data_IF_752095138166
#
_entry.id   IF_752095138166
#
_cell.length_a   1.000
_cell.length_b   1.000
_cell.length_c   1.000
_cell.angle_alpha   90.00
_cell.angle_beta   90.00
_cell.angle_gamma   90.00
#
_symmetry.space_group_name_H-M   'P 1'
#
loop_
_entity.id
_entity.type
_entity.pdbx_description
1 polymer ?
#
# COMPACT_ATOMS: atom_id res chain seq x y z
N UNK A 1 10.30 16.00 10.26
CA UNK A 1 8.62 15.48 10.08
C UNK A 1 8.45 16.69 10.81
N UNK A 2 7.28 17.54 10.29
CA UNK A 2 6.59 18.92 10.89
C UNK A 2 5.55 18.48 11.77
N UNK A 3 5.74 19.47 13.09
CA UNK A 3 4.75 19.19 13.84
C UNK A 3 3.44 19.03 13.45
N UNK A 4 3.06 19.73 12.73
CA UNK A 4 1.66 19.18 11.99
C UNK A 4 1.23 17.74 11.47
N UNK A 5 2.35 17.07 11.08
CA UNK A 5 2.14 15.82 10.73
C UNK A 5 2.01 14.89 11.77
N UNK A 6 2.44 14.91 12.91
CA UNK A 6 2.45 14.35 14.39
C UNK A 6 1.01 14.58 14.97
N UNK A 7 0.88 15.73 15.25
CA UNK A 7 -0.35 15.97 15.54
C UNK A 7 -1.62 15.04 14.62
N UNK A 8 -1.47 15.20 13.16
CA UNK A 8 -2.67 14.46 12.87
C UNK A 8 -2.38 13.00 12.77
N UNK A 9 -1.44 12.24 12.67
CA UNK A 9 -1.06 11.19 13.40
C UNK A 9 -1.57 10.79 14.82
N UNK A 10 -1.77 11.37 15.62
CA UNK A 10 -2.22 11.14 17.17
C UNK A 10 -3.09 11.48 17.31
N UNK A 11 -3.95 11.73 16.46
CA UNK A 11 -5.41 12.05 16.05
C UNK A 11 -6.51 11.20 15.79
N UNK A 12 -5.85 10.06 14.52
CA UNK A 12 -6.03 9.18 13.59
C UNK A 12 -5.70 8.25 14.56
N UNK A 13 -4.65 8.14 15.41
CA UNK A 13 -4.18 6.81 16.34
C UNK A 13 -4.99 6.98 17.52
N UNK A 14 -5.79 7.69 18.39
CA UNK A 14 -7.18 8.07 19.11
C UNK A 14 -7.99 7.65 18.53
N UNK A 15 -8.47 8.30 17.29
CA UNK A 15 -9.76 7.77 16.81
C UNK A 15 -9.82 6.09 16.67
N UNK A 16 -8.70 5.61 16.14
CA UNK A 16 -8.81 4.25 16.43
C UNK A 16 -8.51 3.56 17.33
N UNK A 17 -8.18 3.94 18.33
CA UNK A 17 -8.32 3.43 20.08
C UNK A 17 -9.86 3.62 20.43
N UNK A 18 -10.94 5.04 19.52
CA UNK A 18 -12.11 5.08 20.07
C UNK A 18 -12.95 4.08 19.59
N UNK A 19 -12.61 3.79 18.39
CA UNK A 19 -13.12 2.63 17.58
C UNK A 19 -13.29 1.47 18.06
N UNK A 20 -12.05 0.87 18.13
CA UNK A 20 -11.68 -0.42 18.77
C UNK A 20 -12.31 -0.68 20.06
N UNK A 21 -12.46 0.34 21.00
CA UNK A 21 -12.76 0.59 22.15
C UNK A 21 -14.18 0.57 22.28
N UNK A 22 -14.55 0.98 21.64
CA UNK A 22 -15.96 1.10 21.42
C UNK A 22 -16.77 -0.74 20.60
N UNK A 23 -15.70 -0.99 20.07
CA UNK A 23 -16.46 -2.05 19.43
C UNK A 23 -16.27 -3.27 20.60
N UNK A 24 -14.89 -3.26 21.28
CA UNK A 24 -14.75 -4.26 22.51
C UNK A 24 -16.26 -4.19 22.96
N UNK A 25 -16.52 -2.80 23.84
CA UNK A 25 -17.65 -2.37 24.84
C UNK A 25 -18.99 -3.50 23.88
N UNK A 26 -18.86 -2.80 23.00
CA UNK A 26 -20.53 -3.63 22.42
C UNK A 26 -20.35 -4.92 22.27
N UNK A 27 -19.13 -5.35 22.13
CA UNK A 27 -19.21 -6.81 21.75
C UNK A 27 -19.47 -7.52 23.61
N UNK A 28 -18.98 -6.57 24.57
CA UNK A 28 -18.91 -7.32 26.19
C UNK A 28 -20.63 -7.01 26.45
N UNK A 29 -21.47 -6.24 25.87
CA UNK A 29 -23.00 -5.80 26.38
C UNK A 29 -23.38 -6.97 25.48
N UNK A 30 -23.08 -7.11 24.22
CA UNK A 30 -23.60 -8.71 23.81
C UNK A 30 -23.34 -9.98 24.59
N UNK A 31 -22.37 -10.37 24.98
CA UNK A 31 -22.16 -10.82 25.49
C UNK A 31 -23.05 -11.27 26.75
N UNK A 32 -23.02 -10.63 27.58
CA UNK A 32 -23.63 -10.00 29.16
C UNK A 32 -25.37 -10.62 28.34
N UNK A 33 -25.84 -9.94 27.74
CA UNK A 33 -27.24 -10.36 27.36
C UNK A 33 -27.27 -11.45 26.43
N UNK A 34 -26.43 -12.30 25.76
CA UNK A 34 -26.85 -13.36 25.88
C UNK A 34 -26.57 -14.59 26.79
N UNK A 35 -26.02 -14.40 27.22
CA UNK A 35 -26.05 -15.10 28.85
C UNK A 35 -27.38 -14.90 29.75
N UNK A 36 -27.77 -13.52 29.67
CA UNK A 36 -28.85 -13.54 30.57
C UNK A 36 -30.49 -14.20 29.54
N UNK A 37 -30.43 -14.14 28.23
CA UNK A 37 -31.45 -14.92 27.13
C UNK A 37 -31.12 -16.39 27.30
N UNK A 38 -29.63 -16.98 27.75
CA UNK A 38 -29.57 -18.65 27.96
C UNK A 38 -29.79 -19.02 29.02
N UNK A 39 -30.16 -17.92 29.90
CA UNK A 39 -30.53 -18.61 31.68
C UNK A 39 -32.38 -18.36 32.00
N UNK A 40 -32.49 -18.15 30.86
CA UNK A 40 -34.31 -18.12 31.09
C UNK A 40 -34.87 -19.26 31.10
N UNK A 41 -35.09 -20.17 32.07
CA UNK A 41 -35.95 -21.26 32.11
C UNK A 41 -37.25 -21.41 30.84
N UNK A 42 -37.13 -22.21 30.09
CA UNK A 42 -38.14 -22.75 29.20
C UNK A 42 -39.29 -23.10 29.57
N UNK A 43 -39.94 -22.28 30.19
CA UNK A 43 -41.72 -22.69 30.71
C UNK A 43 -42.35 -20.80 30.40
N UNK A 44 -42.36 -20.41 29.36
CA UNK A 44 -42.18 -18.80 28.89
C UNK A 44 -43.43 -18.97 28.08
N UNK A 45 -44.46 -17.51 28.23
CA UNK A 45 -45.69 -17.45 27.81
C UNK A 45 -45.83 -17.22 26.26
N UNK A 46 -45.99 -17.44 25.08
CA UNK A 46 -46.33 -16.72 24.20
C UNK A 46 -46.07 -15.27 23.91
N UNK A 47 -46.45 -14.73 24.77
CA UNK A 47 -45.98 -13.39 24.56
C UNK A 47 -45.02 -12.73 24.82
N UNK A 48 -43.55 -13.50 25.78
CA UNK A 48 -42.55 -12.88 26.18
C UNK A 48 -41.76 -13.37 24.87
N UNK A 49 -42.21 -14.75 24.76
CA UNK A 49 -41.44 -14.49 22.93
C UNK A 49 -41.23 -13.95 21.80
N UNK A 50 -42.99 -13.31 21.65
CA UNK A 50 -43.05 -12.11 20.42
C UNK A 50 -42.56 -11.16 21.33
N UNK A 51 -42.35 -10.35 21.97
CA UNK A 51 -41.27 -9.20 22.73
C UNK A 51 -40.06 -9.79 22.46
N UNK A 52 -39.10 -10.89 22.61
CA UNK A 52 -37.85 -10.53 22.38
C UNK A 52 -37.73 -10.67 20.90
N UNK A 53 -39.04 -11.33 19.74
CA UNK A 53 -38.51 -11.27 18.42
C UNK A 53 -38.75 -9.72 18.26
N UNK A 54 -39.62 -8.96 18.59
CA UNK A 54 -39.54 -7.44 18.23
C UNK A 54 -37.94 -6.75 18.90
N UNK A 55 -37.54 -6.67 19.95
CA UNK A 55 -36.60 -6.42 20.61
C UNK A 55 -34.97 -6.84 19.20
N UNK A 56 -35.10 -8.48 18.99
CA UNK A 56 -34.10 -8.61 18.24
C UNK A 56 -34.49 -7.75 16.68
N UNK A 57 -35.63 -8.02 16.42
CA UNK A 57 -35.68 -6.89 14.88
C UNK A 57 -35.38 -5.60 15.49
N UNK A 58 -35.67 -4.76 16.37
CA UNK A 58 -35.44 -3.48 16.80
C UNK A 58 -34.07 -3.43 16.96
N UNK A 59 -33.06 -4.17 17.44
CA UNK A 59 -31.59 -4.63 17.92
C UNK A 59 -31.21 -4.38 16.06
N UNK A 60 -31.17 -5.00 15.86
CA UNK A 60 -30.59 -5.58 13.29
C UNK A 60 -31.17 -4.23 12.91
N UNK A 61 -32.16 -3.87 13.39
CA UNK A 61 -32.37 -2.25 12.19
C UNK A 61 -31.20 -1.15 12.78
N UNK A 62 -31.48 -0.79 14.19
CA UNK A 62 -29.80 -0.34 15.00
C UNK A 62 -29.06 -0.01 14.57
N UNK A 63 -28.70 -1.70 14.59
CA UNK A 63 -27.21 -2.21 14.13
C UNK A 63 -26.66 -1.54 12.12
N UNK A 64 -28.16 -1.98 11.41
CA UNK A 64 -27.53 -1.64 10.38
C UNK A 64 -27.77 0.07 10.03
N UNK A 65 -28.86 0.78 10.84
CA UNK A 65 -28.84 2.04 10.81
C UNK A 65 -26.96 2.97 11.65
N UNK A 66 -26.41 1.80 12.52
CA UNK A 66 -24.99 2.27 12.69
C UNK A 66 -24.13 1.71 11.78
N UNK A 67 -24.02 0.91 10.91
CA UNK A 67 -23.09 0.14 10.16
C UNK A 67 -23.00 0.96 8.75
N UNK A 68 -24.20 1.33 8.26
CA UNK A 68 -24.44 2.20 7.12
C UNK A 68 -23.19 3.55 6.75
N UNK A 69 -23.55 4.64 8.19
CA UNK A 69 -23.34 6.17 8.55
C UNK A 69 -21.83 5.75 8.21
N UNK A 70 -21.03 4.22 9.19
CA UNK A 70 -19.57 4.10 9.28
C UNK A 70 -18.93 3.51 8.47
N UNK A 71 -19.41 2.63 7.15
CA UNK A 71 -19.25 2.34 6.01
C UNK A 71 -18.95 3.71 5.31
N UNK A 72 -19.87 4.71 5.16
CA UNK A 72 -19.67 5.96 3.96
C UNK A 72 -18.41 6.32 4.92
N UNK A 73 -18.02 7.01 5.94
CA UNK A 73 -17.44 7.65 6.67
C UNK A 73 -15.90 6.80 6.18
N UNK A 74 -15.78 5.36 6.48
CA UNK A 74 -14.66 4.81 5.97
C UNK A 74 -14.47 5.43 4.49
N UNK A 75 -15.38 5.19 4.28
CA UNK A 75 -15.13 5.46 2.23
C UNK A 75 -14.79 6.76 1.89
N UNK A 76 -15.17 7.73 2.51
CA UNK A 76 -14.90 9.17 2.82
C UNK A 76 -13.36 9.58 2.69
N UNK A 77 -13.24 8.57 3.86
CA UNK A 77 -11.50 9.13 4.84
C UNK A 77 -10.69 8.32 3.87
N UNK A 78 -10.75 6.88 2.82
CA UNK A 78 -10.15 6.48 1.90
C UNK A 78 -10.01 7.45 0.70
N UNK A 79 -11.06 7.95 0.09
CA UNK A 79 -10.48 9.04 -0.38
C UNK A 79 -10.23 9.82 -0.38
N UNK A 80 -10.27 10.68 0.41
CA UNK A 80 -9.49 12.15 0.99
C UNK A 80 -8.58 11.55 1.27
N UNK A 81 -7.54 10.60 1.69
CA UNK A 81 -6.26 9.79 1.95
C UNK A 81 -5.99 9.38 0.66
N UNK A 82 -6.39 8.89 -0.57
CA UNK A 82 -5.58 8.08 -1.36
C UNK A 82 -5.43 9.89 -2.44
N UNK A 83 -5.83 11.38 -2.02
CA UNK A 83 -5.31 12.09 -2.55
C UNK A 83 -4.12 12.62 -2.24
N UNK A 84 -3.53 11.93 -0.96
CA UNK A 84 -2.14 12.43 -0.48
C UNK A 84 -1.36 11.24 -0.27
N UNK A 85 -0.13 11.53 -1.49
CA UNK A 85 0.51 10.40 -2.48
C UNK A 85 1.89 10.21 -1.53
N UNK A 86 1.99 10.10 0.09
CA UNK A 86 2.61 9.73 0.73
C UNK A 86 2.66 8.21 1.16
N UNK A 87 4.04 7.62 1.06
CA UNK A 87 3.92 6.20 1.83
C UNK A 87 3.09 6.13 3.17
N UNK A 88 3.24 7.24 3.41
CA UNK A 88 2.64 6.62 5.22
C UNK A 88 0.82 6.39 5.09
N UNK A 89 0.43 7.47 4.23
CA UNK A 89 -1.02 7.55 3.79
C UNK A 89 -1.29 6.54 3.31
N UNK A 90 -0.89 5.62 2.37
CA UNK A 90 -0.73 4.05 1.54
C UNK A 90 -0.90 3.03 2.67
N UNK A 91 0.39 3.12 4.27
CA UNK A 91 0.22 2.14 4.65
C UNK A 91 -0.77 2.50 5.58
N UNK A 92 -1.56 3.95 6.08
CA UNK A 92 -2.31 3.77 6.55
C UNK A 92 -4.20 3.80 6.35
N UNK A 93 -4.33 3.87 4.99
CA UNK A 93 -5.33 3.07 4.24
C UNK A 93 -5.11 1.68 4.88
N UNK A 94 -4.13 0.92 4.20
CA UNK A 94 -4.22 -0.30 4.24
C UNK A 94 -4.45 -0.77 5.33
N UNK A 95 -4.55 -0.78 6.61
CA UNK A 95 -4.91 -0.35 8.37
C UNK A 95 -6.18 -0.21 8.49
N UNK A 96 -6.64 1.04 7.46
CA UNK A 96 -8.13 1.00 7.52
C UNK A 96 -8.98 0.35 6.88
N UNK A 97 -8.71 -0.43 5.76
CA UNK A 97 -9.22 -1.26 4.89
C UNK A 97 -9.56 -2.57 5.50
N UNK A 98 -8.24 -3.11 6.52
CA UNK A 98 -7.89 -4.20 6.84
C UNK A 98 -9.13 -4.12 8.08
N UNK A 99 -9.08 -3.20 9.42
CA UNK A 99 -10.27 -2.83 10.20
C UNK A 99 -11.46 -2.73 9.09
N UNK A 100 -12.12 -2.15 8.29
CA UNK A 100 -13.37 -2.26 7.70
C UNK A 100 -13.53 -4.19 6.90
N UNK A 101 -12.36 -4.94 6.73
CA UNK A 101 -12.92 -6.36 6.37
C UNK A 101 -13.28 -6.94 7.05
N UNK A 102 -12.66 -6.63 9.03
CA UNK A 102 -12.86 -7.43 10.01
C UNK A 102 -14.23 -6.98 10.27
N UNK A 103 -14.62 -5.99 10.43
CA UNK A 103 -15.54 -5.04 10.94
C UNK A 103 -16.92 -5.96 9.69
N UNK A 104 -16.77 -5.63 8.56
CA UNK A 104 -17.56 -6.31 7.78
C UNK A 104 -18.48 -7.83 7.66
N UNK A 105 -16.48 -8.61 7.71
CA UNK A 105 -17.09 -10.23 7.98
C UNK A 105 -17.46 -10.53 9.11
N UNK A 106 -17.51 -9.32 10.39
CA UNK A 106 -17.68 -9.66 11.79
C UNK A 106 -19.97 -9.42 11.89
N UNK A 107 -20.18 -8.05 10.78
CA UNK A 107 -21.70 -8.12 10.06
C UNK A 107 -22.13 -9.53 10.09
N UNK A 108 -21.92 -9.98 8.89
CA UNK A 108 -22.35 -11.30 8.03
C UNK A 108 -22.49 -11.95 9.06
N UNK A 109 -21.20 -12.26 10.24
CA UNK A 109 -21.34 -13.66 11.17
C UNK A 109 -22.43 -13.47 11.76
N UNK A 110 -22.81 -12.18 12.06
CA UNK A 110 -24.04 -11.50 13.03
C UNK A 110 -25.21 -11.80 12.31
N UNK A 111 -25.10 -11.38 11.35
CA UNK A 111 -26.76 -11.91 10.53
C UNK A 111 -26.83 -12.84 10.45
N UNK A 112 -26.13 -14.26 10.33
CA UNK A 112 -26.12 -15.15 10.17
C UNK A 112 -26.44 -16.19 11.18
N UNK A 113 -26.06 -15.51 12.79
CA UNK A 113 -26.06 -15.90 13.36
C UNK A 113 -27.91 -15.41 14.55
N UNK A 114 -28.31 -13.92 13.76
CA UNK A 114 -29.59 -13.28 14.17
C UNK A 114 -30.48 -14.35 13.66
N UNK A 115 -30.12 -14.77 11.84
CA UNK A 115 -31.12 -15.71 11.55
C UNK A 115 -31.64 -16.86 12.04
N UNK A 116 -30.17 -17.90 12.44
CA UNK A 116 -30.69 -19.02 12.62
C UNK A 116 -31.12 -18.78 14.46
N UNK A 117 -31.05 -17.72 14.84
CA UNK A 117 -31.63 -17.78 16.21
C UNK A 117 -32.83 -17.72 16.03
N UNK A 118 -33.76 -16.32 14.92
CA UNK A 118 -35.18 -16.11 14.36
C UNK A 118 -35.92 -17.97 14.34
N UNK A 119 -34.76 -18.42 13.43
CA UNK A 119 -35.39 -19.84 13.11
C UNK A 119 -35.87 -20.65 14.00
N UNK A 120 -34.89 -20.77 14.97
CA UNK A 120 -34.96 -21.27 16.52
C UNK A 120 -36.20 -20.72 16.67
N UNK A 121 -36.79 -19.66 17.15
CA UNK A 121 -37.66 -19.29 17.68
C UNK A 121 -39.36 -19.32 16.60
N UNK A 122 -38.95 -19.49 15.16
CA UNK A 122 -40.64 -19.94 14.47
C UNK A 122 -40.63 -21.98 14.59
N UNK A 123 -39.49 -22.26 15.01
CA UNK A 123 -39.88 -23.54 15.18
C UNK A 123 -40.36 -24.22 16.73
N UNK A 124 -39.82 -23.46 17.73
CA UNK A 124 -40.46 -23.27 19.29
C UNK A 124 -41.69 -22.80 19.04
N UNK A 125 -42.64 -21.84 18.19
CA UNK A 125 -43.57 -21.44 18.16
C UNK A 125 -44.45 -22.38 17.18
N UNK A 126 -44.44 -23.38 16.58
CA UNK A 126 -44.69 -23.71 15.53
C UNK A 126 -45.52 -22.97 14.60
N UNK A 127 -45.04 -22.20 14.26
CA UNK A 127 -45.29 -21.33 13.04
C UNK A 127 -44.45 -21.86 12.35
N UNK A 128 -45.14 -22.87 11.23
CA UNK A 128 -44.66 -23.34 10.25
C UNK A 128 -45.50 -22.27 9.27
N UNK A 129 -44.30 -21.41 8.64
CA UNK A 129 -44.45 -20.72 8.02
C UNK A 129 -44.49 -21.48 6.68
N UNK A 130 -45.71 -20.97 5.72
CA UNK A 130 -45.81 -21.73 4.98
C UNK A 130 -45.51 -21.25 3.94
N UNK A 131 -44.16 -20.60 3.24
CA UNK A 131 -43.79 -20.22 2.35
C UNK A 131 -42.02 -20.07 2.47
N UNK A 132 -41.77 -20.90 2.51
CA UNK A 132 -40.07 -21.11 2.49
C UNK A 132 -39.60 -20.14 1.90
N UNK A 133 -38.74 -19.19 1.99
CA UNK A 133 -38.32 -17.94 1.24
C UNK A 133 -37.29 -19.06 0.62
N UNK A 134 -37.41 -18.59 -0.75
CA UNK A 134 -36.49 -20.19 -1.67
C UNK A 134 -34.71 -19.85 -1.09
N UNK A 135 -34.74 -18.49 -0.05
CA UNK A 135 -32.93 -18.34 0.01
C UNK A 135 -32.88 -18.98 1.24
N UNK A 136 -33.83 -19.04 1.86
CA UNK A 136 -33.81 -19.88 3.27
C UNK A 136 -33.84 -21.58 3.06
N UNK A 137 -34.19 -21.96 2.26
CA UNK A 137 -34.56 -23.43 1.82
C UNK A 137 -32.86 -23.47 1.13
N UNK A 138 -31.97 -22.94 0.54
CA UNK A 138 -31.11 -22.90 0.07
C UNK A 138 -29.54 -22.74 1.22
N UNK A 139 -29.77 -21.81 1.90
CA UNK A 139 -28.81 -21.22 2.80
C UNK A 139 -28.84 -22.41 4.31
N UNK A 140 -29.82 -22.77 4.37
CA UNK A 140 -30.33 -23.70 5.74
C UNK A 140 -30.64 -25.27 5.81
N UNK A 141 -30.88 -26.09 5.98
CA UNK A 141 -31.32 -27.44 6.05
C UNK A 141 -32.74 -27.09 7.31
N UNK A 142 -33.47 -28.11 6.85
CA UNK A 142 -34.98 -28.15 7.59
C UNK A 142 -34.62 -28.11 9.16
N UNK A 143 -33.59 -28.80 9.33
CA UNK A 143 -33.07 -28.73 10.95
C UNK A 143 -32.45 -27.39 11.98
N UNK A 144 -32.08 -27.03 10.43
CA UNK A 144 -31.45 -24.89 11.15
C UNK A 144 -29.71 -24.61 10.77
N UNK A 145 -29.16 -25.73 10.42
CA UNK A 145 -27.90 -26.21 10.28
C UNK A 145 -27.68 -25.26 8.77
N UNK A 146 -26.38 -24.95 8.49
CA UNK A 146 -26.14 -24.18 7.06
C UNK A 146 -26.49 -25.40 6.33
N UNK A 147 -26.82 -25.30 5.00
CA UNK A 147 -26.50 -26.16 3.93
C UNK A 147 -25.18 -26.45 3.20
N UNK A 148 -24.38 -27.27 3.35
CA UNK A 148 -22.98 -27.40 2.63
C UNK A 148 -22.52 -26.71 1.30
N UNK A 149 -24.32 -26.34 0.57
CA UNK A 149 -24.22 -25.19 -0.57
C UNK A 149 -24.32 -23.54 -0.06
N UNK A 150 -24.46 -23.46 1.16
CA UNK A 150 -24.90 -22.31 1.71
C UNK A 150 -23.14 -22.22 1.91
N UNK A 151 -22.77 -23.16 2.60
CA UNK A 151 -21.24 -22.60 3.31
C UNK A 151 -20.11 -22.66 2.03
N UNK A 152 -20.29 -23.49 0.72
CA UNK A 152 -19.62 -23.16 -0.43
C UNK A 152 -19.94 -21.66 -0.46
N UNK A 153 -20.92 -21.38 -1.29
CA UNK A 153 -21.38 -20.09 -1.66
C UNK A 153 -21.34 -19.22 -0.91
N UNK A 154 -21.29 -19.31 0.39
CA UNK A 154 -20.59 -17.95 1.53
C UNK A 154 -19.00 -17.67 1.37
N UNK A 155 -18.28 -19.16 1.11
CA UNK A 155 -17.06 -19.26 1.22
C UNK A 155 -16.63 -18.90 -0.21
N UNK A 156 -17.34 -19.00 -1.19
CA UNK A 156 -16.90 -18.44 -2.66
C UNK A 156 -17.03 -16.71 -2.84
N UNK A 157 -18.53 -16.38 -2.21
CA UNK A 157 -18.56 -14.71 -2.01
C UNK A 157 -17.33 -13.84 -1.37
N UNK A 158 -16.83 -14.51 -0.25
CA UNK A 158 -15.91 -14.05 0.84
C UNK A 158 -14.34 -14.31 -0.32
N UNK A 159 -14.40 -15.59 -1.04
CA UNK A 159 -13.03 -15.34 -1.52
C UNK A 159 -13.07 -14.41 -3.34
N UNK A 160 -14.10 -14.52 -3.20
CA UNK A 160 -14.65 -13.35 -4.86
C UNK A 160 -14.37 -11.75 -4.17
N UNK A 161 -15.08 -11.30 -2.77
CA UNK A 161 -14.39 -10.04 -2.38
C UNK A 161 -13.59 -9.79 -2.37
N UNK A 162 -12.37 -10.87 -1.44
CA UNK A 162 -11.26 -10.94 -1.13
C UNK A 162 -10.20 -10.96 -2.44
N UNK A 163 -10.51 -11.30 -3.42
CA UNK A 163 -9.68 -11.54 -4.56
C UNK A 163 -10.04 -10.08 -5.57
N UNK A 164 -11.34 -9.43 -5.29
CA UNK A 164 -11.68 -8.11 -5.94
C UNK A 164 -10.74 -6.83 -4.81
N UNK A 165 -10.75 -6.96 -4.20
CA UNK A 165 -9.88 -6.45 -3.09
C UNK A 165 -8.71 -6.31 -3.20
N UNK A 166 -7.85 -7.66 -3.57
CA UNK A 166 -6.52 -7.49 -3.89
C UNK A 166 -6.07 -7.29 -5.38
N UNK A 167 -7.22 -7.41 -6.58
CA UNK A 167 -7.20 -6.17 -7.86
C UNK A 167 -7.11 -5.07 -7.51
N UNK A 168 -7.80 -4.76 -6.97
CA UNK A 168 -8.14 -3.09 -6.48
C UNK A 168 -7.49 -2.72 -5.75
N UNK A 169 -6.04 -3.18 -4.87
CA UNK A 169 -5.35 -2.59 -4.23
C UNK A 169 -3.95 -2.67 -5.36
N UNK A 170 -3.58 -3.63 -5.93
CA UNK A 170 -2.75 -4.16 -6.78
C UNK A 170 -2.60 -2.83 -8.20
N UNK A 171 -4.29 -2.54 -8.85
CA UNK A 171 -4.04 -1.68 -9.82
C UNK A 171 -3.88 -0.03 -9.06
N UNK A 172 -3.87 0.21 -7.64
CA UNK A 172 -3.76 1.17 -7.04
C UNK A 172 -2.31 1.21 -7.05
N UNK A 173 -1.18 0.09 -6.72
CA UNK A 173 0.13 -0.07 -6.78
C UNK A 173 0.82 0.25 -7.76
N UNK A 174 0.37 -0.20 -9.08
CA UNK A 174 1.13 0.37 -10.14
C UNK A 174 0.74 1.89 -10.73
N UNK A 175 1.87 2.37 -10.40
CA UNK A 175 2.14 4.05 -10.63
C UNK A 175 2.83 3.99 -11.63
N UNK A 176 1.57 4.89 -12.66
CA UNK A 176 2.04 5.49 -14.19
C UNK A 176 2.87 6.25 -13.63
N UNK A 177 4.59 6.10 -13.43
CA UNK A 177 5.25 7.20 -13.64
C UNK A 177 4.23 7.77 -15.04
N UNK A 178 4.15 9.45 -14.48
CA UNK A 178 4.00 10.03 -15.82
C UNK A 178 5.34 10.15 -16.59
N UNK A 179 4.94 10.15 -18.26
CA UNK A 179 6.32 10.82 -19.16
C UNK A 179 7.06 12.04 -19.07
N UNK A 180 6.14 13.20 -18.02
CA UNK A 180 6.35 13.83 -17.50
C UNK A 180 7.89 13.96 -16.70
N UNK A 181 7.28 13.14 -15.55
CA UNK A 181 8.11 13.09 -14.19
C UNK A 181 9.29 12.33 -14.83
N UNK A 182 9.53 11.33 -16.10
CA UNK A 182 10.61 10.59 -16.44
C UNK A 182 11.36 11.87 -17.59
N UNK A 183 10.31 12.92 -18.24
CA UNK A 183 11.38 13.64 -19.12
C UNK A 183 11.77 14.63 -17.87
N UNK A 184 11.34 15.48 -16.95
CA UNK A 184 12.15 16.13 -15.57
C UNK A 184 13.48 15.24 -15.19
N UNK A 185 13.09 14.16 -14.77
CA UNK A 185 14.42 13.16 -14.17
C UNK A 185 15.41 13.48 -15.28
N UNK A 186 15.03 12.99 -16.52
CA UNK A 186 16.06 12.74 -17.70
C UNK A 186 16.84 14.26 -17.90
N UNK A 187 16.15 15.67 -18.00
CA UNK A 187 16.16 16.43 -17.93
C UNK A 187 17.48 17.31 -16.83
N UNK A 188 16.71 16.93 -15.72
CA UNK A 188 17.69 17.38 -14.63
C UNK A 188 19.02 16.56 -14.07
N UNK A 189 18.75 15.05 -14.96
CA UNK A 189 20.20 14.23 -15.07
C UNK A 189 21.26 15.38 -16.33
N UNK A 190 20.46 15.90 -17.26
CA UNK A 190 21.10 16.19 -18.56
C UNK A 190 21.93 17.81 -18.20
N UNK A 191 21.31 18.59 -16.88
CA UNK A 191 21.27 19.80 -16.44
C UNK A 191 22.68 19.38 -15.63
N UNK A 192 22.74 18.38 -14.77
CA UNK A 192 24.18 18.65 -13.99
C UNK A 192 25.16 17.80 -14.76
N UNK A 193 25.26 17.49 -16.13
CA UNK A 193 26.26 16.75 -16.80
C UNK A 193 26.62 18.24 -17.87
N UNK A 194 25.88 19.01 -18.03
CA UNK A 194 25.88 20.44 -19.00
C UNK A 194 27.02 21.27 -18.26
N UNK A 195 27.69 21.26 -16.99
CA UNK A 195 28.31 21.84 -15.78
C UNK A 195 29.67 21.31 -15.84
N UNK A 196 30.26 20.68 -16.77
CA UNK A 196 31.84 20.13 -16.54
C UNK A 196 32.66 21.12 -17.78
N UNK A 197 33.42 21.57 -16.43
CA UNK A 197 34.68 22.80 -17.55
C UNK A 197 34.96 22.04 -18.35
N UNK A 198 35.15 22.78 -19.86
CA UNK A 198 35.63 23.08 -20.54
C UNK A 198 37.01 22.11 -20.94
N UNK A 199 37.71 22.07 -20.11
CA UNK A 199 39.34 20.92 -19.51
C UNK A 199 39.00 19.95 -19.90
N UNK A 200 37.58 19.20 -19.68
CA UNK A 200 37.43 17.55 -19.74
C UNK A 200 37.51 17.62 -21.38
N UNK A 201 36.66 18.58 -22.48
CA UNK A 201 36.86 18.31 -24.13
C UNK A 201 38.23 17.86 -24.13
N UNK A 202 39.32 18.57 -23.95
CA UNK A 202 40.42 18.45 -24.74
C UNK A 202 41.27 17.31 -23.96
N UNK A 203 40.99 16.63 -22.92
CA UNK A 203 41.06 15.09 -22.50
C UNK A 203 40.87 14.19 -23.06
N UNK A 204 39.43 14.01 -23.58
CA UNK A 204 38.25 13.62 -24.30
C UNK A 204 38.90 13.45 -25.67
N UNK A 205 39.56 14.32 -26.60
CA UNK A 205 40.49 14.28 -27.53
C UNK A 205 41.56 13.47 -27.97
N UNK A 206 41.87 12.64 -26.60
CA UNK A 206 42.67 11.37 -26.47
C UNK A 206 41.85 9.78 -27.20
N UNK A 207 42.57 9.30 -27.87
CA UNK A 207 41.55 7.96 -28.32
C UNK A 207 41.85 6.71 -27.26
N UNK A 208 40.54 6.70 -26.73
CA UNK A 208 40.09 5.74 -25.92
C UNK A 208 40.29 6.52 -24.45
N UNK A 209 40.02 8.05 -24.24
CA UNK A 209 39.44 8.30 -23.06
C UNK A 209 38.70 9.15 -23.16
N UNK A 210 37.72 8.59 -22.41
CA UNK A 210 36.12 9.06 -22.69
C UNK A 210 35.87 9.62 -21.35
N UNK A 211 34.90 10.43 -21.38
CA UNK A 211 34.57 11.52 -20.26
C UNK A 211 34.77 10.81 -18.88
N UNK A 212 34.58 9.49 -18.71
CA UNK A 212 34.57 9.01 -17.32
C UNK A 212 36.41 8.82 -16.72
N UNK A 213 36.85 8.91 -17.92
CA UNK A 213 38.27 8.38 -17.73
C UNK A 213 38.86 10.01 -17.79
N UNK A 214 38.16 11.20 -18.42
CA UNK A 214 39.09 12.47 -18.07
C UNK A 214 38.34 13.08 -16.80
N UNK A 215 37.22 12.75 -16.27
CA UNK A 215 36.76 13.16 -15.05
C UNK A 215 37.92 12.33 -13.69
N UNK A 216 38.03 11.29 -13.86
CA UNK A 216 39.27 10.28 -13.37
C UNK A 216 40.58 11.34 -13.12
N UNK A 217 40.81 11.64 -14.36
CA UNK A 217 42.32 12.19 -14.63
C UNK A 217 42.16 13.55 -13.79
N UNK A 218 41.14 14.44 -14.13
CA UNK A 218 41.33 16.02 -13.40
C UNK A 218 40.79 15.75 -11.85
N UNK A 219 40.16 14.80 -11.09
CA UNK A 219 40.21 14.24 -9.88
C UNK A 219 41.87 14.12 -9.48
N UNK A 220 42.57 13.64 -10.11
CA UNK A 220 43.86 13.23 -10.03
C UNK A 220 44.96 14.76 -10.22
N UNK A 221 44.27 15.77 -10.24
CA UNK A 221 45.11 16.68 -10.47
C UNK A 221 45.58 17.08 -12.04
N UNK A 222 45.45 15.95 -12.52
CA UNK A 222 45.38 16.31 -14.44
C UNK A 222 44.86 17.09 -14.74
N UNK A 223 45.12 18.51 -15.44
CA UNK A 223 44.00 19.41 -15.80
C UNK A 223 44.33 19.45 -17.01
N UNK A 224 45.13 18.93 -17.73
CA UNK A 224 45.58 19.60 -19.05
C UNK A 224 46.43 18.60 -20.13
N UNK A 225 46.17 18.55 -21.28
CA UNK A 225 46.85 17.31 -22.13
C UNK A 225 48.37 17.46 -21.99
N UNK A 226 49.16 18.63 -21.70
CA UNK A 226 50.47 19.18 -21.01
C UNK A 226 50.72 17.96 -19.55
N UNK A 227 49.60 18.47 -18.68
CA UNK A 227 49.90 17.47 -17.38
C UNK A 227 49.98 16.24 -17.94
N UNK A 228 48.92 15.50 -18.73
CA UNK A 228 49.30 13.98 -18.84
C UNK A 228 50.20 13.80 -19.65
N UNK A 229 51.02 14.82 -20.54
CA UNK A 229 52.37 14.29 -21.21
C UNK A 229 53.53 13.94 -20.56
N UNK A 230 53.17 15.08 -19.25
CA UNK A 230 54.60 15.35 -18.08
C UNK A 230 54.09 14.06 -16.35
N UNK A 231 53.00 13.47 -16.78
CA UNK A 231 52.47 12.71 -15.42
C UNK A 231 53.51 11.10 -15.62
N UNK A 232 53.66 10.89 -14.60
CA UNK A 232 54.31 9.63 -14.35
C UNK A 232 53.34 8.74 -14.68
N UNK A 233 53.94 7.53 -15.29
CA UNK A 233 52.70 6.38 -16.04
C UNK A 233 52.27 5.60 -14.69
N UNK A 234 53.22 5.67 -13.06
CA UNK A 234 52.82 5.05 -12.53
C UNK A 234 50.99 5.85 -12.02
N UNK A 235 51.17 7.23 -12.06
CA UNK A 235 49.89 8.05 -11.30
C UNK A 235 49.23 8.51 -12.19
N UNK A 236 49.15 8.05 -13.06
CA UNK A 236 47.98 7.85 -14.41
C UNK A 236 47.60 6.53 -13.98
N UNK A 237 47.79 5.58 -13.58
CA UNK A 237 47.54 4.16 -13.72
C UNK A 237 46.86 4.03 -12.46
N UNK A 238 47.39 4.49 -11.42
CA UNK A 238 46.82 4.55 -10.08
C UNK A 238 45.10 5.70 -10.33
N UNK A 239 45.13 6.81 -11.04
CA UNK A 239 43.99 7.22 -11.28
C UNK A 239 43.07 6.77 -11.64
N UNK A 240 43.37 6.08 -12.94
CA UNK A 240 42.65 4.88 -13.74
C UNK A 240 42.22 3.98 -13.39
N UNK A 241 42.74 3.23 -12.50
CA UNK A 241 42.97 1.56 -11.90
C UNK A 241 43.23 0.80 -12.70
N UNK A 242 44.21 1.57 -14.25
CA UNK A 242 44.68 0.60 -15.30
C UNK A 242 46.05 0.10 -15.19
N UNK A 243 46.71 -0.84 -16.16
CA UNK A 243 47.68 -1.16 -15.88
C UNK A 243 48.95 -0.36 -16.40
N UNK A 244 50.07 -0.09 -15.89
CA UNK A 244 51.43 1.02 -16.12
C UNK A 244 51.44 1.05 -17.76
N UNK A 245 51.41 -0.22 -18.58
CA UNK A 245 51.82 -0.40 -19.87
C UNK A 245 50.30 0.84 -20.55
N UNK A 246 49.09 0.39 -19.85
CA UNK A 246 47.94 1.29 -20.58
C UNK A 246 48.82 2.89 -20.41
N UNK A 247 48.84 3.27 -19.51
CA UNK A 247 49.08 4.36 -18.59
C UNK A 247 50.36 5.15 -19.76
N UNK A 248 50.98 4.65 -20.36
CA UNK A 248 51.87 4.81 -20.91
C UNK A 248 51.67 5.02 -22.28
N UNK A 249 50.59 4.14 -23.07
CA UNK A 249 50.06 4.52 -23.99
C UNK A 249 48.97 6.05 -24.11
N UNK A 250 48.23 6.08 -23.08
CA UNK A 250 47.90 7.77 -22.77
C UNK A 250 48.55 8.79 -22.88
N UNK A 251 49.86 8.41 -22.23
CA UNK A 251 51.22 9.51 -22.06
C UNK A 251 51.66 10.11 -23.52
N UNK A 252 52.01 8.71 -24.33
CA UNK A 252 52.44 9.35 -25.57
C UNK A 252 51.36 9.83 -26.30
N UNK A 253 49.99 9.57 -26.36
CA UNK A 253 49.08 10.08 -27.00
C UNK A 253 49.41 11.57 -26.93
N UNK A 254 49.05 11.84 -25.76
CA UNK A 254 48.85 13.08 -25.25
C UNK A 254 50.19 13.77 -25.81
N UNK A 255 51.03 13.03 -25.59
CA UNK A 255 53.00 13.92 -26.25
C UNK A 255 52.54 14.35 -27.66
N UNK A 256 51.70 13.10 -28.16
CA UNK A 256 51.85 13.39 -30.09
C UNK A 256 51.02 14.30 -30.10
N UNK A 257 49.92 14.94 -29.30
CA UNK A 257 49.02 15.78 -29.46
C UNK A 257 49.58 17.18 -28.97
N UNK A 258 50.15 17.26 -28.16
CA UNK A 258 50.85 18.40 -27.56
C UNK A 258 51.74 19.02 -28.63
N UNK A 259 52.89 18.04 -29.00
CA UNK A 259 53.45 18.31 -30.17
C UNK A 259 53.37 18.67 -31.57
N UNK A 260 52.09 18.07 -31.86
CA UNK A 260 51.34 18.76 -33.28
C UNK A 260 50.63 20.08 -32.73
N UNK A 261 50.85 20.69 -31.53
CA UNK A 261 50.01 22.16 -31.69
C UNK A 261 51.07 22.68 -30.81
N UNK A 262 52.27 22.39 -31.36
CA UNK A 262 53.30 23.22 -31.30
C UNK A 262 54.40 23.98 -32.65
N UNK A 263 53.39 23.45 -33.63
CA UNK A 263 54.66 24.07 -35.15
C UNK A 263 53.56 25.26 -35.76
N UNK A 264 53.42 26.34 -34.65
CA UNK A 264 52.89 27.93 -35.73
C UNK A 264 53.18 29.11 -34.85
N UNK A 265 54.10 28.98 -34.10
CA UNK A 265 54.48 30.03 -33.27
C UNK A 265 56.01 30.37 -33.89
N UNK A 266 56.32 30.71 -34.85
CA UNK A 266 57.74 31.34 -35.18
C UNK A 266 57.43 31.34 -36.88
N UNK A 267 56.53 32.73 -37.22
CA UNK A 267 57.21 33.36 -38.38
C UNK A 267 56.37 34.66 -37.76
#
# INVERSE_FOLDING_TARGET
MSSKSQRVIALSFAALCVCLSFSVLMYIILFINQQEIMNIEVNVERQLLESLISWELTRQVLWAALIIPCLVGIFFTVNRLKEKNSTYNIYLLYILYFGFILAFEYCILRLIWSYQVTRVYEILLGMSSAGIDAIQSFLFTASGTMSDYGIVIISMLLGITAALFFLLVQIGGHRKETLEEKIERSKAAHELTKKKPDISEDLEKIKGVGPIMAEKLLKAGIKSLKDLANSDPQKVADALNISTESASVFINAASSLVKAQKPSEKT
#
